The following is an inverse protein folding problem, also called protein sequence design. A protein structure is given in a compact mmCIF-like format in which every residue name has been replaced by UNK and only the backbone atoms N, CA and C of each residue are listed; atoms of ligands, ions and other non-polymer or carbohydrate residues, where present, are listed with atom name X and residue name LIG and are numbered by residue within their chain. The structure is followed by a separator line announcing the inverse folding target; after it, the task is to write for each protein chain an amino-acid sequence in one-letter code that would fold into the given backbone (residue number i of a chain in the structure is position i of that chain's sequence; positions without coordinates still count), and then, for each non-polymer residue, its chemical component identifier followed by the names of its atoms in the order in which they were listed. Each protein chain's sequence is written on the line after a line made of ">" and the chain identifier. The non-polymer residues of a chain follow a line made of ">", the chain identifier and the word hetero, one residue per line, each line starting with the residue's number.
data_IF_376142584244
#
_entry.id   IF_376142584244
#
_cell.length_a   1.000
_cell.length_b   1.000
_cell.length_c   1.000
_cell.angle_alpha   90.00
_cell.angle_beta   90.00
_cell.angle_gamma   90.00
#
_symmetry.space_group_name_H-M   'P 1'
#
loop_
_entity.id
_entity.type
_entity.pdbx_description
1 polymer ?
#
# COMPACT_ATOMS: atom_id res chain seq x y z
N UNK A 1 37.48 -13.47 29.21
CA UNK A 1 35.79 -13.91 29.27
C UNK A 1 35.20 -14.18 28.18
N UNK A 2 35.16 -15.90 28.20
CA UNK A 2 34.76 -15.93 27.04
C UNK A 2 33.44 -15.95 26.41
N UNK A 3 33.53 -15.59 25.41
CA UNK A 3 31.45 -14.82 25.19
C UNK A 3 31.22 -16.09 24.47
N UNK A 4 30.32 -17.10 24.87
CA UNK A 4 29.57 -18.03 24.09
C UNK A 4 28.84 -17.47 23.06
N UNK A 5 28.96 -17.74 21.90
CA UNK A 5 27.85 -17.52 20.56
C UNK A 5 26.68 -18.79 21.12
N UNK A 6 25.63 -17.28 21.59
CA UNK A 6 24.52 -18.16 21.69
C UNK A 6 23.96 -19.41 20.80
N UNK A 7 23.99 -20.80 21.21
CA UNK A 7 23.19 -21.92 20.73
C UNK A 7 21.80 -21.28 19.84
N UNK A 8 22.12 -21.26 18.31
CA UNK A 8 20.97 -20.98 17.68
C UNK A 8 20.25 -22.34 17.62
N UNK A 9 19.23 -22.50 18.11
CA UNK A 9 18.31 -23.72 17.54
C UNK A 9 18.16 -22.94 16.04
N UNK A 10 18.98 -24.08 15.47
CA UNK A 10 18.07 -24.12 13.66
C UNK A 10 16.65 -25.01 13.60
N UNK A 11 15.95 -23.48 13.79
CA UNK A 11 13.89 -23.97 14.06
C UNK A 11 14.12 -24.35 12.40
N UNK A 12 13.53 -25.81 12.46
CA UNK A 12 12.51 -26.30 11.53
C UNK A 12 11.78 -25.05 10.58
N UNK A 13 12.44 -24.94 9.12
CA UNK A 13 12.09 -23.69 8.19
C UNK A 13 10.69 -24.60 7.65
N UNK A 14 9.31 -23.87 8.26
CA UNK A 14 8.32 -24.67 7.55
C UNK A 14 7.70 -23.38 6.05
N UNK A 15 7.96 -24.12 4.55
CA UNK A 15 7.72 -23.28 3.61
C UNK A 15 6.00 -23.78 3.17
N UNK A 16 5.48 -22.31 3.19
CA UNK A 16 3.98 -22.37 2.26
C UNK A 16 4.26 -21.94 1.27
N UNK A 17 3.81 -22.51 0.04
CA UNK A 17 4.13 -22.43 -1.43
C UNK A 17 2.56 -23.01 -2.28
N UNK A 18 2.50 -22.40 -3.66
CA UNK A 18 1.45 -22.78 -4.53
C UNK A 18 2.66 -23.30 -5.41
N UNK A 19 1.91 -24.60 -5.77
CA UNK A 19 2.95 -25.48 -6.56
C UNK A 19 2.31 -24.92 -7.92
N UNK A 20 3.04 -24.12 -8.81
CA UNK A 20 2.51 -23.83 -10.16
C UNK A 20 2.49 -25.14 -10.92
N UNK A 21 2.56 -26.48 -11.02
CA UNK A 21 2.29 -27.38 -11.81
C UNK A 21 0.76 -27.85 -11.37
N UNK A 22 0.09 -27.47 -10.16
CA UNK A 22 -1.25 -28.35 -9.67
C UNK A 22 -2.11 -27.60 -9.28
N UNK A 23 -1.36 -26.07 -9.23
CA UNK A 23 -2.20 -24.69 -8.39
C UNK A 23 -2.81 -25.02 -7.33
N UNK A 24 -1.91 -26.22 -5.99
CA UNK A 24 -1.87 -26.50 -5.08
C UNK A 24 -1.31 -25.55 -4.10
N UNK A 25 -2.06 -25.37 -2.63
CA UNK A 25 -0.82 -24.60 -1.59
C UNK A 25 -0.72 -25.74 -0.82
N UNK A 26 1.08 -25.96 -0.35
CA UNK A 26 1.44 -26.94 -0.07
C UNK A 26 2.42 -26.58 0.99
N UNK A 27 2.45 -27.19 2.28
CA UNK A 27 3.45 -26.55 3.67
C UNK A 27 3.94 -28.03 3.77
N UNK A 28 5.75 -27.73 3.41
CA UNK A 28 6.49 -28.47 3.57
C UNK A 28 7.47 -28.17 5.16
N UNK A 29 8.06 -29.24 5.59
CA UNK A 29 8.90 -28.94 6.66
C UNK A 29 7.82 -28.64 8.31
N UNK A 30 8.95 -28.63 9.22
CA UNK A 30 8.21 -28.61 10.72
C UNK A 30 7.90 -29.66 11.61
N UNK A 31 8.06 -29.45 12.63
CA UNK A 31 7.36 -30.60 13.51
C UNK A 31 6.20 -31.14 13.23
N UNK A 32 5.79 -32.22 14.28
CA UNK A 32 4.35 -32.83 14.32
C UNK A 32 3.54 -31.35 15.32
N UNK A 33 3.74 -30.59 15.65
CA UNK A 33 3.31 -29.52 16.34
C UNK A 33 3.11 -28.54 15.46
N UNK A 34 3.84 -28.02 14.17
CA UNK A 34 3.01 -27.26 13.14
C UNK A 34 2.48 -27.99 11.85
N UNK A 35 2.35 -29.31 12.08
CA UNK A 35 1.59 -29.94 11.28
C UNK A 35 0.16 -30.06 12.02
N UNK A 36 -0.09 -29.72 13.39
CA UNK A 36 -1.37 -29.53 14.26
C UNK A 36 -1.89 -28.58 14.29
N UNK A 37 -1.26 -27.41 14.18
CA UNK A 37 -1.46 -25.64 13.43
C UNK A 37 -1.91 -25.99 12.48
N UNK A 38 -1.53 -26.19 11.27
CA UNK A 38 -1.65 -26.29 10.07
C UNK A 38 -3.11 -26.90 9.93
N UNK A 39 -3.10 -27.91 10.54
CA UNK A 39 -4.52 -28.76 9.94
C UNK A 39 -6.04 -27.74 10.98
N UNK A 40 -5.15 -27.28 12.11
CA UNK A 40 -6.44 -26.51 12.74
C UNK A 40 -6.83 -25.28 12.31
N UNK A 41 -5.55 -24.69 11.73
CA UNK A 41 -5.84 -22.98 11.95
C UNK A 41 -5.86 -22.99 10.25
N UNK A 42 -5.17 -23.91 9.15
CA UNK A 42 -5.52 -23.34 8.34
C UNK A 42 -6.26 -24.56 7.05
N UNK A 43 -6.43 -25.39 8.34
CA UNK A 43 -7.72 -26.66 7.23
C UNK A 43 -6.79 -27.30 6.16
N UNK A 44 -5.09 -27.48 6.54
CA UNK A 44 -4.52 -28.31 5.79
C UNK A 44 -4.77 -30.33 6.11
N UNK A 45 -4.33 -30.87 4.80
CA UNK A 45 -4.75 -31.68 5.15
C UNK A 45 -2.87 -32.76 4.83
N UNK A 46 -2.60 -33.78 5.64
CA UNK A 46 -1.78 -34.38 5.45
C UNK A 46 -1.45 -35.05 4.89
N UNK A 47 -0.46 -35.56 3.47
CA UNK A 47 -0.64 -36.30 2.66
C UNK A 47 0.79 -36.55 2.50
N UNK A 48 1.06 -38.26 2.23
CA UNK A 48 2.19 -38.94 2.00
C UNK A 48 2.98 -38.42 1.18
N UNK A 49 4.35 -38.02 0.77
CA UNK A 49 5.24 -37.33 -0.02
C UNK A 49 6.47 -38.62 -0.04
N UNK A 50 7.47 -38.24 -1.36
CA UNK A 50 8.73 -38.67 -1.12
C UNK A 50 9.84 -38.81 -0.31
N UNK A 51 9.84 -37.45 0.57
CA UNK A 51 10.99 -37.00 1.21
C UNK A 51 10.12 -36.94 2.58
N UNK A 52 9.11 -37.70 3.05
CA UNK A 52 8.29 -37.35 4.56
C UNK A 52 7.15 -36.71 4.03
N UNK A 53 5.86 -36.52 5.01
CA UNK A 53 4.75 -36.59 4.95
C UNK A 53 5.04 -34.66 4.97
N UNK A 54 3.81 -34.03 4.03
CA UNK A 54 3.59 -32.57 3.50
C UNK A 54 1.93 -32.28 3.87
N UNK A 55 1.86 -31.37 4.10
CA UNK A 55 0.91 -30.67 4.47
C UNK A 55 -0.21 -30.04 3.13
N UNK A 56 -1.02 -30.31 2.66
CA UNK A 56 -1.84 -29.66 1.51
C UNK A 56 -2.87 -28.80 1.57
N UNK A 57 -3.57 -28.02 1.15
CA UNK A 57 -5.12 -27.68 1.07
C UNK A 57 -6.11 -28.25 -0.10
N UNK A 58 -6.76 -28.26 0.73
CA UNK A 58 -8.05 -29.31 -0.32
C UNK A 58 -8.11 -28.96 -1.77
N UNK A 59 -8.30 -29.56 -2.98
CA UNK A 59 -8.41 -29.56 -4.02
C UNK A 59 -9.58 -28.33 -4.17
N UNK A 60 -9.73 -27.60 -5.30
CA UNK A 60 -11.12 -26.86 -6.02
C UNK A 60 -11.71 -25.77 -4.70
N UNK A 61 -10.72 -25.27 -3.91
CA UNK A 61 -11.28 -23.92 -2.93
C UNK A 61 -10.69 -22.71 -4.17
N UNK A 62 -11.15 -22.05 -3.93
CA UNK A 62 -11.46 -20.62 -4.39
C UNK A 62 -9.94 -19.97 -3.96
N UNK A 63 -9.67 -18.97 -4.77
CA UNK A 63 -7.77 -18.20 -4.75
C UNK A 63 -7.91 -17.95 -3.38
N UNK A 64 -9.14 -16.69 -3.69
CA UNK A 64 -9.02 -15.81 -2.19
C UNK A 64 -9.32 -16.72 -0.72
N UNK A 65 -9.74 -18.25 -0.70
CA UNK A 65 -10.06 -19.28 0.53
C UNK A 65 -8.75 -19.42 0.79
N UNK A 66 -8.04 -20.13 -0.67
CA UNK A 66 -6.82 -20.33 -0.64
C UNK A 66 -5.62 -19.54 0.02
N UNK A 67 -5.29 -18.08 -0.19
CA UNK A 67 -4.90 -17.21 0.83
C UNK A 67 -5.14 -17.13 1.66
N UNK A 68 -6.66 -16.61 1.97
CA UNK A 68 -6.77 -16.32 3.79
C UNK A 68 -6.42 -17.87 4.11
N UNK A 69 -7.01 -18.85 3.90
CA UNK A 69 -6.13 -20.00 4.83
C UNK A 69 -4.91 -20.11 5.03
N UNK A 70 -3.91 -19.63 3.45
CA UNK A 70 -2.67 -19.87 4.24
C UNK A 70 -1.62 -18.90 4.97
N UNK A 71 -2.45 -17.81 4.36
CA UNK A 71 -2.46 -16.42 5.79
C UNK A 71 -2.03 -16.74 7.39
N UNK A 72 -3.86 -17.49 7.19
CA UNK A 72 -4.05 -17.47 9.16
C UNK A 72 -3.00 -18.48 9.40
N UNK A 73 -2.80 -19.80 8.72
CA UNK A 73 -1.62 -20.88 9.04
C UNK A 73 -0.80 -20.01 9.36
N UNK A 74 0.21 -19.47 8.57
CA UNK A 74 1.29 -18.89 8.31
C UNK A 74 1.35 -18.46 9.46
N UNK A 75 1.09 -16.95 9.74
CA UNK A 75 0.69 -16.25 11.27
C UNK A 75 0.26 -17.05 12.49
N UNK A 76 -0.73 -18.13 12.42
CA UNK A 76 -0.56 -18.94 13.41
C UNK A 76 0.92 -20.08 14.34
N UNK A 77 1.88 -20.35 13.01
CA UNK A 77 2.90 -20.99 12.68
C UNK A 77 3.61 -20.22 13.30
N UNK A 78 4.29 -18.66 12.84
CA UNK A 78 5.05 -17.45 13.56
C UNK A 78 4.76 -17.50 14.60
N UNK A 79 3.10 -17.40 15.70
CA UNK A 79 2.92 -17.08 16.57
C UNK A 79 3.26 -17.87 17.73
N UNK A 80 3.04 -19.36 17.13
CA UNK A 80 3.55 -21.10 17.90
C UNK A 80 5.33 -20.70 17.98
N UNK A 81 6.17 -19.53 17.08
CA UNK A 81 7.71 -19.74 17.34
C UNK A 81 8.24 -20.23 16.08
N UNK A 82 7.68 -21.00 15.12
CA UNK A 82 7.82 -21.67 13.95
C UNK A 82 8.60 -20.54 12.92
N UNK A 83 9.64 -20.75 12.25
CA UNK A 83 10.13 -19.95 11.12
C UNK A 83 9.30 -20.04 9.87
N UNK A 84 8.53 -19.48 9.45
CA UNK A 84 7.31 -19.93 8.21
C UNK A 84 7.92 -19.07 6.67
N UNK A 85 8.18 -19.73 6.02
CA UNK A 85 8.30 -18.77 4.82
C UNK A 85 6.66 -18.63 4.01
N UNK A 86 6.26 -17.42 3.63
CA UNK A 86 5.08 -17.88 3.12
C UNK A 86 4.92 -17.20 1.44
N UNK A 87 4.96 -17.44 0.35
CA UNK A 87 4.61 -17.21 -0.72
C UNK A 87 4.15 -16.11 -0.63
N UNK A 88 4.62 -14.80 -1.12
CA UNK A 88 3.40 -13.32 -1.50
C UNK A 88 2.99 -13.53 -2.53
N UNK A 89 2.47 -14.52 -3.30
CA UNK A 89 1.05 -14.65 -3.72
C UNK A 89 -0.18 -15.30 -3.07
N UNK A 90 0.03 -16.02 -1.71
CA UNK A 90 -0.69 -16.42 -0.89
C UNK A 90 -1.04 -15.76 0.48
N UNK A 91 0.28 -14.63 0.71
CA UNK A 91 -0.02 -13.48 1.66
C UNK A 91 -1.22 -12.47 1.88
N UNK A 92 -2.45 -12.70 2.25
CA UNK A 92 -3.55 -11.64 2.50
C UNK A 92 -3.09 -10.22 3.06
N UNK A 93 -2.36 -10.33 3.43
CA UNK A 93 -1.72 -9.24 4.29
C UNK A 93 -0.04 -8.61 3.35
N UNK A 94 0.33 -9.07 2.25
CA UNK A 94 0.46 -8.59 1.10
C UNK A 94 -0.43 -7.92 -0.18
N UNK A 95 0.15 -7.02 0.29
CA UNK A 95 -0.89 -5.96 -1.09
C UNK A 95 -0.18 -5.94 -2.43
N UNK A 96 -0.14 -7.09 -3.65
CA UNK A 96 0.40 -7.28 -4.82
C UNK A 96 1.29 -6.29 -4.97
N UNK A 97 2.62 -6.24 -5.01
CA UNK A 97 3.57 -5.36 -5.43
C UNK A 97 3.10 -4.44 -6.89
N UNK A 98 1.88 -5.22 -7.73
CA UNK A 98 1.23 -4.08 -8.79
C UNK A 98 0.47 -3.42 -8.23
N UNK A 99 -0.17 -3.73 -6.88
CA UNK A 99 -1.05 -2.14 -6.92
C UNK A 99 0.01 -0.66 -6.33
N UNK A 100 1.36 -1.13 -5.58
CA UNK A 100 2.01 -0.14 -5.09
C UNK A 100 2.45 0.66 -6.19
N UNK A 101 3.13 -0.60 -7.14
CA UNK A 101 3.84 0.48 -8.44
C UNK A 101 2.95 1.18 -9.56
N UNK A 102 1.44 0.66 -9.43
CA UNK A 102 0.17 1.34 -10.17
C UNK A 102 0.07 2.96 -9.42
N UNK A 103 -0.15 2.30 -8.01
CA UNK A 103 0.25 4.06 -7.31
C UNK A 103 0.79 5.07 -7.42
N UNK A 104 2.56 4.36 -7.33
CA UNK A 104 3.17 5.05 -8.17
C UNK A 104 3.53 5.68 -9.58
N UNK A 105 3.13 4.95 -10.36
CA UNK A 105 2.61 5.25 -11.85
C UNK A 105 1.73 6.33 -11.52
N UNK A 106 0.83 6.42 -11.24
CA UNK A 106 -0.58 7.48 -11.19
C UNK A 106 -0.16 8.66 -10.34
N UNK A 107 0.66 8.60 -9.18
CA UNK A 107 1.64 10.03 -8.76
C UNK A 107 2.09 10.95 -9.94
N UNK A 108 3.08 10.09 -10.51
CA UNK A 108 3.70 10.32 -11.49
C UNK A 108 3.44 10.89 -12.77
N UNK A 109 2.10 10.31 -13.17
CA UNK A 109 0.99 10.72 -14.13
C UNK A 109 0.38 12.15 -13.77
N UNK A 110 0.00 12.07 -12.58
CA UNK A 110 -0.35 13.52 -11.83
C UNK A 110 0.56 14.64 -12.00
N UNK A 111 1.19 14.34 -11.57
CA UNK A 111 2.79 15.29 -11.59
C UNK A 111 3.04 15.89 -13.16
N UNK A 112 3.03 14.76 -13.93
CA UNK A 112 2.72 15.30 -15.76
C UNK A 112 1.57 15.58 -16.13
N UNK A 113 0.41 15.22 -15.59
CA UNK A 113 -0.61 16.24 -16.30
C UNK A 113 -0.69 17.52 -15.42
N UNK A 114 0.15 18.14 -14.45
CA UNK A 114 0.05 19.37 -13.78
C UNK A 114 0.69 20.00 -15.11
N UNK A 115 2.16 19.45 -15.32
CA UNK A 115 3.32 20.02 -16.00
C UNK A 115 2.54 20.47 -17.36
N UNK A 116 1.81 19.34 -17.90
CA UNK A 116 1.33 19.71 -19.28
C UNK A 116 0.04 20.45 -19.38
N UNK A 117 -0.55 21.24 -18.36
CA UNK A 117 -1.59 21.44 -17.67
C UNK A 117 -1.30 22.86 -19.14
N UNK A 118 -2.47 23.07 -19.78
CA UNK A 118 -2.77 24.32 -20.40
C UNK A 118 -3.84 25.32 -19.82
N UNK A 119 -4.28 24.88 -19.37
CA UNK A 119 -5.48 25.08 -18.35
C UNK A 119 -5.51 25.65 -16.72
N UNK A 120 -6.58 26.54 -16.16
CA UNK A 120 -6.24 26.94 -14.69
C UNK A 120 -7.26 25.32 -14.16
N UNK A 121 -8.42 25.35 -14.71
CA UNK A 121 -9.02 24.16 -14.90
C UNK A 121 -8.54 22.41 -14.70
N UNK A 122 -7.61 22.49 -15.87
CA UNK A 122 -6.91 21.59 -15.34
C UNK A 122 -5.63 20.93 -14.35
N UNK A 123 -5.65 22.57 -13.63
CA UNK A 123 -4.43 22.42 -12.51
C UNK A 123 -5.52 22.42 -11.78
N UNK A 124 -6.61 22.73 -11.07
CA UNK A 124 -7.78 22.47 -10.39
C UNK A 124 -8.21 21.24 -10.20
N UNK A 125 -8.16 20.05 -11.07
CA UNK A 125 -8.59 19.14 -11.02
C UNK A 125 -7.70 18.41 -10.74
N UNK A 126 -6.22 18.16 -10.96
CA UNK A 126 -5.31 17.38 -9.93
C UNK A 126 -5.30 17.65 -8.69
N UNK A 127 -5.18 19.08 -8.33
CA UNK A 127 -4.99 19.72 -7.16
C UNK A 127 -6.47 19.21 -6.26
N UNK A 128 -7.83 18.88 -6.87
CA UNK A 128 -8.85 17.73 -6.16
C UNK A 128 -8.50 16.78 -5.92
N UNK A 129 -8.07 16.08 -7.04
CA UNK A 129 -7.74 14.94 -6.72
C UNK A 129 -6.60 14.39 -5.62
N UNK A 130 -5.48 15.60 -5.47
CA UNK A 130 -4.70 15.43 -3.87
C UNK A 130 -5.55 16.05 -2.44
N UNK A 131 -6.30 16.96 -2.76
CA UNK A 131 -6.53 17.12 -1.64
C UNK A 131 -7.92 17.01 -1.26
N UNK A 132 -8.64 16.33 -2.37
CA UNK A 132 -10.32 16.27 -1.72
C UNK A 132 -10.46 15.76 -0.45
N UNK A 133 -11.77 16.14 0.82
CA UNK A 133 -11.58 15.75 1.86
C UNK A 133 -11.49 14.76 2.01
N UNK A 134 -12.20 13.45 1.64
CA UNK A 134 -12.69 11.77 1.79
C UNK A 134 -11.68 11.33 0.89
N UNK A 135 -11.53 11.70 -0.66
CA UNK A 135 -11.09 10.39 -1.54
C UNK A 135 -9.48 11.11 -1.81
N UNK A 136 -9.05 12.03 -1.11
CA UNK A 136 -7.80 12.71 -1.62
C UNK A 136 -6.70 11.89 -1.18
N UNK A 137 -5.89 11.88 -2.16
CA UNK A 137 -4.27 11.29 -1.98
C UNK A 137 -3.49 11.67 -0.44
N UNK A 138 -4.02 12.88 -0.28
CA UNK A 138 -2.91 13.47 1.07
C UNK A 138 -3.88 13.56 2.16
N UNK A 139 -5.49 13.68 2.06
CA UNK A 139 -6.40 13.11 3.70
C UNK A 139 -6.14 11.73 3.66
N UNK A 140 -6.09 10.58 2.59
CA UNK A 140 -5.71 8.91 3.03
C UNK A 140 -4.01 8.75 3.43
N UNK A 141 -3.10 9.40 3.08
CA UNK A 141 -1.66 9.35 3.59
C UNK A 141 -1.65 10.35 4.88
N UNK A 142 -2.30 10.71 5.70
CA UNK A 142 -2.68 11.20 7.31
C UNK A 142 -3.38 9.97 7.47
N UNK A 143 -4.24 9.71 6.95
CA UNK A 143 -5.14 8.50 8.07
C UNK A 143 -4.11 7.24 8.33
N UNK A 144 -3.59 6.91 7.37
CA UNK A 144 -2.40 5.80 7.12
C UNK A 144 -1.22 6.22 9.04
N UNK A 145 -0.72 7.55 8.80
CA UNK A 145 0.33 7.92 9.77
C UNK A 145 -0.83 8.11 10.92
N UNK A 146 -1.45 8.75 11.20
CA UNK A 146 -2.64 8.16 12.36
C UNK A 146 -2.96 7.15 13.10
N UNK A 147 -3.30 6.28 11.99
CA UNK A 147 -3.36 5.01 12.60
C UNK A 147 -2.18 4.27 12.84
N UNK A 148 -0.81 4.31 12.41
CA UNK A 148 0.24 4.09 12.82
C UNK A 148 1.07 4.12 14.07
N UNK A 149 0.64 5.94 14.13
CA UNK A 149 0.90 6.22 15.36
C UNK A 149 0.08 6.01 16.90
N UNK A 150 -1.19 5.45 16.50
CA UNK A 150 -2.18 4.79 17.07
C UNK A 150 -1.75 3.61 17.76
N UNK A 151 -1.78 2.44 16.39
CA UNK A 151 -0.52 1.36 16.95
C UNK A 151 0.47 1.55 17.37
N UNK A 152 1.58 2.44 17.12
CA UNK A 152 3.01 2.19 17.99
C UNK A 152 2.18 2.47 19.35
N UNK A 153 1.62 3.47 20.03
CA UNK A 153 1.05 3.36 21.12
C UNK A 153 0.35 2.71 22.45
N UNK A 154 -0.10 1.26 21.36
CA UNK A 154 -0.47 0.75 21.53
C UNK A 154 0.07 -0.60 21.90
N UNK A 155 1.23 -0.39 21.79
CA UNK A 155 2.28 -1.82 21.39
C UNK A 155 3.36 -1.56 22.51
N UNK A 156 3.58 -0.27 22.49
CA UNK A 156 4.53 0.06 24.06
C UNK A 156 3.71 0.24 25.15
N UNK A 157 4.36 -0.65 25.97
CA UNK A 157 3.70 -0.82 27.35
C UNK A 157 4.91 0.64 27.87
N UNK A 158 4.24 1.52 28.97
CA UNK A 158 5.02 2.52 29.20
C UNK A 158 6.32 3.01 28.83
N UNK A 159 6.38 4.16 28.25
CA UNK A 159 7.98 3.64 27.36
C UNK A 159 8.80 4.55 28.53
N UNK A 160 10.14 4.56 27.91
CA UNK A 160 11.31 5.74 28.65
C UNK A 160 10.98 6.97 28.02
N UNK A 161 11.38 7.65 28.72
CA UNK A 161 10.39 9.36 28.36
C UNK A 161 10.89 10.18 26.97
N UNK A 162 11.80 9.58 26.09
CA UNK A 162 12.79 9.84 24.70
C UNK A 162 11.76 9.12 23.73
N UNK A 163 11.07 8.16 24.10
CA UNK A 163 10.15 7.26 22.60
C UNK A 163 9.18 7.62 22.19
N UNK A 164 8.45 8.58 23.22
CA UNK A 164 6.91 9.25 23.92
C UNK A 164 7.34 10.74 22.42
N UNK A 165 8.65 11.04 22.24
CA UNK A 165 8.62 12.70 21.44
C UNK A 165 8.64 12.14 19.58
N UNK A 166 8.81 10.60 19.62
CA UNK A 166 8.65 10.74 17.92
C UNK A 166 7.22 10.67 17.71
N UNK A 167 6.29 9.93 18.34
CA UNK A 167 5.24 9.26 18.34
C UNK A 167 4.28 10.66 18.44
N UNK A 168 4.37 11.57 19.70
CA UNK A 168 4.13 12.93 19.52
C UNK A 168 3.97 13.88 18.31
N UNK A 169 5.35 14.00 17.87
CA UNK A 169 5.75 14.46 16.22
C UNK A 169 5.06 14.23 15.47
N UNK A 170 4.72 12.84 14.99
CA UNK A 170 3.60 11.91 14.08
C UNK A 170 1.87 12.70 14.57
N UNK A 171 1.91 13.31 15.48
CA UNK A 171 0.32 14.34 15.54
C UNK A 171 0.59 15.52 15.02
N UNK A 172 1.94 16.04 15.25
CA UNK A 172 2.21 17.44 14.33
C UNK A 172 2.12 17.67 12.93
N UNK A 173 2.84 16.06 12.45
CA UNK A 173 3.02 15.75 11.21
C UNK A 173 1.33 15.62 10.35
N UNK A 174 0.55 14.93 11.05
CA UNK A 174 -0.75 14.35 10.58
C UNK A 174 -1.28 16.11 10.88
N UNK A 175 -1.34 16.80 11.99
CA UNK A 175 -1.59 18.25 11.82
C UNK A 175 -1.40 19.20 11.00
N UNK A 176 -0.22 19.36 10.26
CA UNK A 176 0.29 19.87 9.08
C UNK A 176 -0.26 19.17 7.57
N UNK A 177 0.14 18.24 7.45
CA UNK A 177 -1.04 17.44 6.75
C UNK A 177 -2.45 18.00 6.32
N UNK A 178 -2.96 18.18 7.36
CA UNK A 178 -4.51 18.58 7.29
C UNK A 178 -4.33 20.03 6.93
N UNK A 179 -3.59 20.56 7.15
CA UNK A 179 -3.38 22.35 6.88
C UNK A 179 -2.89 22.04 5.32
N UNK A 180 -2.12 21.61 4.89
CA UNK A 180 -1.44 21.70 3.69
C UNK A 180 -2.87 21.46 2.54
N UNK A 181 -3.46 20.17 3.39
CA UNK A 181 -4.99 19.77 1.97
C UNK A 181 -5.91 21.12 2.22
N UNK A 182 -6.17 21.35 3.41
CA UNK A 182 -6.64 23.02 3.52
C UNK A 182 -6.14 23.84 1.97
N UNK A 183 -4.59 24.14 2.54
CA UNK A 183 -4.31 25.48 1.35
C UNK A 183 -4.20 24.75 -0.41
N UNK A 184 -4.11 23.96 -0.81
CA UNK A 184 -4.44 23.07 -1.76
C UNK A 184 -5.79 23.08 -1.70
N UNK A 185 -6.92 22.90 -1.66
CA UNK A 185 -8.19 23.38 -1.55
C UNK A 185 -8.38 24.67 -1.80
N UNK A 186 -7.77 25.32 -1.11
CA UNK A 186 -7.95 27.24 -1.53
C UNK A 186 -6.98 27.42 -2.54
N UNK A 187 -5.82 27.17 -3.14
CA UNK A 187 -5.41 27.40 -3.89
C UNK A 187 -6.12 26.48 -5.72
N UNK A 188 -6.85 25.40 -5.76
CA UNK A 188 -7.66 24.67 -6.04
C UNK A 188 -9.12 25.62 -6.50
N UNK A 189 -9.84 26.32 -5.30
CA UNK A 189 -10.70 27.04 -5.85
C UNK A 189 -10.24 28.53 -6.28
N UNK A 190 -9.19 28.93 -6.34
CA UNK A 190 -8.74 30.13 -7.11
C UNK A 190 -8.18 29.71 -8.61
N UNK A 191 -7.99 28.66 -8.72
CA UNK A 191 -7.67 28.46 -10.05
C UNK A 191 -8.25 28.17 -10.66
N UNK A 192 -9.92 27.30 -10.30
CA UNK A 192 -11.01 26.93 -11.15
C UNK A 192 -11.94 28.16 -11.07
N UNK A 193 -11.40 29.94 -10.90
CA UNK A 193 -11.89 31.04 -10.79
C UNK A 193 -11.49 31.30 -11.92
N UNK A 194 -10.14 31.40 -12.45
CA UNK A 194 -9.42 32.28 -13.14
C UNK A 194 -10.12 31.86 -14.58
N UNK A 195 -10.22 33.66 -15.43
CA UNK A 195 -10.97 32.93 -16.62
C UNK A 195 -10.00 32.88 -17.40
N UNK A 196 -10.39 31.49 -18.60
CA UNK A 196 -9.71 31.49 -19.87
C UNK A 196 -8.99 32.46 -20.38
N UNK A 197 -7.79 32.06 -20.56
CA UNK A 197 -6.97 33.84 -21.14
C UNK A 197 -7.73 33.77 -22.58
N UNK A 198 -8.65 34.89 -22.89
CA UNK A 198 -9.09 35.12 -24.04
C UNK A 198 -8.17 35.03 -25.13
N UNK A 199 -8.26 34.46 -26.80
CA UNK A 199 -7.58 34.13 -28.04
C UNK A 199 -7.34 35.71 -28.20
N UNK A 200 -6.50 35.71 -28.23
CA UNK A 200 -5.42 37.61 -29.06
C UNK A 200 -6.48 37.32 -30.39
N UNK A 201 -7.21 38.57 -30.33
CA UNK A 201 -8.10 39.09 -31.36
C UNK A 201 -7.04 38.80 -32.68
N UNK A 202 -7.21 38.46 -34.17
CA UNK A 202 -6.23 38.48 -35.32
C UNK A 202 -5.76 40.17 -35.69
N UNK A 203 -4.20 40.01 -35.81
CA UNK A 203 -4.40 41.46 -36.29
C UNK A 203 -5.14 42.29 -37.39
N UNK A 204 -5.90 43.28 -36.43
CA UNK A 204 -6.47 43.99 -37.58
C UNK A 204 -5.66 44.64 -38.95
N UNK A 205 -6.13 44.13 -40.01
CA UNK A 205 -5.80 44.08 -41.87
C UNK A 205 -5.75 45.52 -42.03
N UNK A 206 -5.02 46.43 -42.36
CA UNK A 206 -5.75 47.85 -42.39
C UNK A 206 -6.45 47.85 -43.81
N UNK A 207 -7.20 48.45 -43.44
CA UNK A 207 -8.38 48.97 -44.54
C UNK A 207 -7.87 49.54 -45.70
N UNK A 208 -7.56 49.59 -46.88
CA UNK A 208 -7.13 49.93 -48.02
C UNK A 208 -7.95 51.31 -48.30
N UNK A 209 -6.91 52.58 -48.34
CA UNK A 209 -8.17 54.19 -48.81
C UNK A 209 -9.40 53.78 -49.88
N UNK A 210 -10.09 53.89 -49.25
CA UNK A 210 -11.15 54.62 -50.35
C UNK A 210 -10.94 55.62 -51.62
N UNK A 211 -10.80 55.22 -52.34
CA UNK A 211 -10.41 55.81 -54.00
C UNK A 211 -12.00 56.97 -54.20
N UNK A 212 -12.00 58.00 -53.31
CA UNK A 212 -12.45 59.11 -54.05
C UNK A 212 -12.96 59.62 -55.50
N UNK A 213 -13.77 58.91 -56.04
CA UNK A 213 -14.61 59.37 -57.26
C UNK A 213 -15.31 60.67 -57.01
N UNK A 214 -14.64 61.84 -58.44
CA UNK A 214 -15.18 62.99 -58.56
C UNK A 214 -16.96 62.48 -59.00
#
# INVERSE_FOLDING_TARGET
>A
MNQHEPDFLVLEYITVTKDPRTGLVVAIGGTEKAADILQRTGGFLSAAGHHGTYHRLPHGLPVEQQRLKATTASHALLAAGHNVHLDPALNMLSFPNGDRDAAQRYLGHLAERVSAAETSSQVAEVLTEIAAPVNGLLPLTREVVVRAALAARALEGTPPGDELDHIDRLGDITHSMSMAARVILHARNHTARAPQKAPTPPPSTPRPPGSRRR
#
